data_IF_204098887338
#
_entry.id   IF_204098887338
#
_cell.length_a   1.000
_cell.length_b   1.000
_cell.length_c   1.000
_cell.angle_alpha   90.00
_cell.angle_beta   90.00
_cell.angle_gamma   90.00
#
_symmetry.space_group_name_H-M   'P 1'
#
loop_
_entity.id
_entity.type
_entity.pdbx_description
1 polymer ?
#
# COMPACT_ATOMS: atom_id res chain seq x y z
N UNK A 1 0.39 -0.91 14.98
CA UNK A 1 0.09 0.11 15.27
C UNK A 1 -0.98 1.23 14.22
N UNK A 2 -1.60 1.57 15.34
CA UNK A 2 -2.66 2.46 14.85
C UNK A 2 -1.71 3.55 13.72
N UNK A 3 -1.85 3.51 12.32
CA UNK A 3 -0.96 4.91 11.24
C UNK A 3 -1.68 5.92 12.17
N UNK A 4 -0.63 6.55 13.26
CA UNK A 4 -0.43 7.40 14.15
C UNK A 4 -0.35 8.70 13.20
N UNK A 5 0.71 8.65 12.16
CA UNK A 5 1.29 10.05 11.10
C UNK A 5 0.80 9.09 9.90
N UNK A 6 0.06 9.81 9.02
CA UNK A 6 -0.23 9.62 7.71
C UNK A 6 0.79 8.92 6.94
N UNK A 7 0.76 7.57 6.49
CA UNK A 7 1.36 6.55 5.74
C UNK A 7 0.85 6.75 4.28
N UNK A 8 2.10 7.50 3.85
CA UNK A 8 1.46 8.44 2.38
C UNK A 8 2.24 7.25 1.31
N UNK A 9 1.83 5.73 1.67
CA UNK A 9 2.27 4.93 0.24
C UNK A 9 1.27 5.23 -1.04
N UNK A 10 2.14 6.06 -1.50
CA UNK A 10 1.31 6.54 -3.13
C UNK A 10 2.35 6.66 -4.18
N UNK A 11 1.79 5.75 -5.27
CA UNK A 11 2.69 5.75 -6.59
C UNK A 11 2.88 7.13 -7.35
N UNK A 12 3.51 8.23 -6.97
CA UNK A 12 3.42 9.58 -7.21
C UNK A 12 4.38 9.39 -9.09
N UNK A 13 4.80 8.28 -9.28
CA UNK A 13 4.93 8.56 -10.47
C UNK A 13 3.97 7.92 -11.42
N UNK A 14 2.95 7.97 -11.54
CA UNK A 14 1.77 7.79 -12.51
C UNK A 14 0.93 8.69 -12.59
N UNK A 15 1.61 10.19 -13.29
CA UNK A 15 0.74 11.27 -13.67
C UNK A 15 0.35 11.13 -15.24
N UNK A 16 -0.94 11.86 -15.39
CA UNK A 16 -1.82 11.80 -16.85
C UNK A 16 -0.75 11.63 -18.23
N UNK A 17 0.34 12.50 -18.15
CA UNK A 17 0.93 12.38 -19.15
C UNK A 17 1.13 10.52 -19.56
N UNK A 18 1.71 10.07 -18.36
CA UNK A 18 1.80 8.71 -17.78
C UNK A 18 0.81 7.51 -18.05
N UNK A 19 -0.46 7.95 -18.35
CA UNK A 19 -1.41 6.81 -18.56
C UNK A 19 -0.98 5.76 -19.62
N UNK A 20 -0.80 6.16 -20.71
CA UNK A 20 0.02 5.72 -21.99
C UNK A 20 1.75 4.97 -21.55
N UNK A 21 2.27 5.61 -20.86
CA UNK A 21 3.77 5.57 -20.66
C UNK A 21 4.13 4.23 -20.21
N UNK A 22 3.27 4.32 -18.71
CA UNK A 22 3.51 2.91 -17.72
C UNK A 22 2.64 1.80 -17.98
N UNK A 23 1.77 1.73 -19.51
CA UNK A 23 0.83 1.30 -20.18
C UNK A 23 1.98 0.71 -21.03
N UNK A 24 2.48 1.42 -22.03
CA UNK A 24 3.50 0.71 -22.66
C UNK A 24 5.00 0.30 -22.06
N UNK A 25 5.28 0.91 -20.93
CA UNK A 25 6.38 0.30 -20.32
C UNK A 25 6.08 -1.15 -19.83
N UNK A 26 5.02 -1.28 -19.38
CA UNK A 26 4.45 -2.55 -18.83
C UNK A 26 4.12 -3.18 -19.41
N UNK A 27 3.41 -3.21 -20.38
CA UNK A 27 2.63 -4.17 -21.66
C UNK A 27 1.10 -4.44 -20.68
N UNK A 28 1.10 -3.38 -19.55
CA UNK A 28 -0.29 -4.51 -18.89
C UNK A 28 -1.37 -2.65 -18.72
N UNK A 29 -1.65 -2.36 -19.63
CA UNK A 29 -3.02 -1.29 -19.72
C UNK A 29 -3.63 -1.23 -18.52
N UNK A 30 -4.34 -2.57 -17.74
CA UNK A 30 -4.84 -2.82 -16.86
C UNK A 30 -4.64 -2.34 -15.25
N UNK A 31 -3.16 -2.82 -15.13
CA UNK A 31 -2.13 -2.36 -14.54
C UNK A 31 -2.06 -1.15 -13.81
N UNK A 32 -1.92 -0.72 -15.35
CA UNK A 32 -1.18 1.00 -15.27
C UNK A 32 -2.13 1.99 -14.65
N UNK A 33 -3.83 1.72 -15.06
CA UNK A 33 -4.84 2.38 -14.87
C UNK A 33 -5.60 1.97 -12.96
N UNK A 34 -5.10 0.96 -13.04
CA UNK A 34 -5.07 0.61 -11.51
C UNK A 34 -4.44 0.96 -10.92
N UNK A 35 -3.13 1.47 -10.74
CA UNK A 35 -1.94 2.07 -10.27
C UNK A 35 -2.94 3.70 -9.84
N UNK A 36 -3.13 4.01 -11.26
CA UNK A 36 -3.56 5.29 -11.46
C UNK A 36 -5.19 6.21 -10.47
N UNK A 37 -6.08 5.11 -10.73
CA UNK A 37 -6.91 5.24 -9.76
C UNK A 37 -6.67 5.24 -8.32
N UNK A 38 -5.82 4.27 -7.80
CA UNK A 38 -5.31 3.92 -6.29
C UNK A 38 -4.30 5.20 -6.09
N UNK A 39 -3.82 6.15 -6.75
CA UNK A 39 -2.83 7.47 -6.69
C UNK A 39 -4.00 8.36 -6.41
N UNK A 40 -5.01 8.49 -7.68
CA UNK A 40 -6.16 9.69 -6.92
C UNK A 40 -6.98 9.25 -5.88
N UNK A 41 -7.20 8.16 -5.69
CA UNK A 41 -7.85 7.76 -4.43
C UNK A 41 -7.36 7.85 -3.19
N UNK A 42 -5.80 7.27 -3.33
CA UNK A 42 -5.33 7.79 -1.82
C UNK A 42 -5.09 9.18 -1.54
N UNK A 43 -4.38 9.70 -3.27
CA UNK A 43 -3.84 11.08 -2.88
C UNK A 43 -5.00 12.29 -2.46
N UNK A 44 -6.07 11.87 -2.74
CA UNK A 44 -7.07 12.89 -2.83
C UNK A 44 -8.05 12.76 -1.26
N UNK A 45 -7.62 11.49 -0.83
CA UNK A 45 -8.30 11.59 0.84
C UNK A 45 -7.28 11.36 1.96
N UNK A 46 -5.98 10.76 1.61
CA UNK A 46 -4.82 10.89 2.72
C UNK A 46 -3.73 12.63 2.36
N UNK A 47 -4.19 13.25 1.47
CA UNK A 47 -3.20 14.51 1.31
C UNK A 47 -4.53 15.73 1.37
N UNK A 48 -5.49 15.33 0.52
CA UNK A 48 -6.57 16.60 0.48
C UNK A 48 -7.55 16.52 1.09
N UNK A 49 -7.86 14.97 2.21
CA UNK A 49 -8.52 15.52 2.96
C UNK A 49 -10.20 14.90 2.62
N UNK A 50 -10.05 14.17 1.09
CA UNK A 50 -11.51 13.88 0.43
C UNK A 50 -11.87 12.75 1.33
N UNK A 51 -13.03 12.82 1.85
CA UNK A 51 -13.63 11.55 2.45
C UNK A 51 -13.60 10.31 1.23
N UNK A 52 -13.20 9.18 1.30
CA UNK A 52 -13.00 7.77 1.19
C UNK A 52 -14.32 7.20 0.01
N UNK A 53 -15.66 7.34 1.25
CA UNK A 53 -16.56 7.01 0.84
C UNK A 53 -16.72 7.27 -0.86
N UNK A 54 -16.39 8.52 -0.70
CA UNK A 54 -16.31 9.29 -2.38
C UNK A 54 -16.18 8.34 -3.23
N UNK A 55 -14.96 7.85 -3.13
CA UNK A 55 -14.26 7.15 -4.00
C UNK A 55 -14.77 5.88 -4.33
N UNK A 56 -15.28 5.10 -3.33
CA UNK A 56 -15.97 3.52 -3.35
C UNK A 56 -17.04 3.86 -4.04
N UNK A 57 -18.09 5.13 -3.54
CA UNK A 57 -18.93 4.87 -4.12
C UNK A 57 -18.82 5.34 -6.06
N UNK A 58 -17.85 5.75 -6.65
CA UNK A 58 -17.46 6.14 -7.93
C UNK A 58 -17.29 4.76 -8.22
N UNK A 59 -16.50 3.80 -7.51
CA UNK A 59 -16.45 2.29 -8.04
C UNK A 59 -17.28 1.34 -8.05
N UNK A 60 -17.53 1.44 -7.15
CA UNK A 60 -19.22 0.41 -7.10
C UNK A 60 -20.13 1.02 -8.50
N UNK A 61 -20.37 2.06 -8.78
CA UNK A 61 -20.98 2.49 -10.10
C UNK A 61 -20.24 1.88 -11.67
N UNK A 62 -19.06 1.83 -11.32
CA UNK A 62 -18.13 1.22 -12.13
C UNK A 62 -18.51 -0.43 -12.22
N UNK A 63 -18.58 -0.91 -11.16
CA UNK A 63 -18.44 -2.46 -11.17
C UNK A 63 -19.86 -3.01 -11.55
N UNK A 64 -21.16 -1.89 -10.96
CA UNK A 64 -22.40 -2.53 -11.03
C UNK A 64 -22.58 -2.16 -12.66
N UNK A 65 -22.09 -1.57 -13.63
CA UNK A 65 -22.05 -1.59 -15.07
C UNK A 65 -21.37 -2.29 -15.59
N UNK A 66 -20.42 -2.76 -15.14
CA UNK A 66 -19.79 -3.72 -15.59
C UNK A 66 -20.07 -5.20 -15.14
N UNK A 67 -20.94 -5.13 -14.38
CA UNK A 67 -21.75 -6.87 -13.74
C UNK A 67 -20.74 -7.47 -13.01
N UNK A 68 -19.66 -6.99 -12.58
CA UNK A 68 -18.75 -7.18 -11.16
C UNK A 68 -18.82 -7.46 -10.25
N UNK A 69 -18.33 -7.76 -9.34
CA UNK A 69 -18.27 -7.81 -7.43
C UNK A 69 -16.77 -7.05 -7.32
N UNK A 70 -16.05 -8.14 -7.67
CA UNK A 70 -14.84 -8.16 -7.53
C UNK A 70 -13.99 -6.87 -8.22
N UNK A 71 -13.36 -5.69 -7.17
CA UNK A 71 -12.01 -4.61 -8.09
C UNK A 71 -11.37 -5.25 -9.14
N UNK A 72 -11.14 -6.52 -8.86
CA UNK A 72 -9.54 -7.20 -9.72
C UNK A 72 -10.64 -7.92 -10.76
N UNK A 73 -11.66 -7.75 -10.80
CA UNK A 73 -12.74 -8.14 -12.37
C UNK A 73 -13.38 -7.13 -12.85
N UNK A 74 -12.52 -6.30 -12.50
CA UNK A 74 -12.95 -4.99 -13.55
C UNK A 74 -12.19 -4.87 -14.42
N UNK A 75 -12.52 -4.20 -15.71
CA UNK A 75 -11.13 -4.75 -16.78
C UNK A 75 -11.09 -3.16 -16.89
N UNK A 76 -9.93 -3.10 -18.18
CA UNK A 76 -8.86 -1.94 -18.46
C UNK A 76 -9.97 -0.95 -18.56
N UNK A 77 -10.75 -1.17 -19.74
CA UNK A 77 -11.82 0.03 -20.09
C UNK A 77 -12.39 0.69 -19.07
N UNK A 78 -13.03 -0.63 -17.92
CA UNK A 78 -14.05 -0.01 -17.19
C UNK A 78 -12.74 0.85 -15.89
N UNK A 79 -11.27 0.77 -15.75
CA UNK A 79 -10.38 1.54 -15.11
C UNK A 79 -10.19 2.99 -15.90
N UNK A 80 -10.11 2.89 -16.88
CA UNK A 80 -9.91 4.12 -17.47
C UNK A 80 -11.27 4.76 -17.67
N UNK A 81 -12.49 4.87 -17.15
CA UNK A 81 -13.51 5.42 -16.59
C UNK A 81 -13.53 5.82 -15.33
N UNK A 82 -13.45 5.00 -14.93
CA UNK A 82 -12.61 4.93 -13.24
C UNK A 82 -12.19 6.29 -12.57
N UNK A 83 -10.70 6.33 -13.14
CA UNK A 83 -9.91 7.35 -13.54
C UNK A 83 -10.90 8.59 -13.49
N UNK A 84 -11.13 8.78 -14.83
CA UNK A 84 -12.11 9.97 -15.31
C UNK A 84 -13.04 10.06 -13.96
N UNK A 85 -13.98 9.57 -13.50
CA UNK A 85 -15.10 10.00 -12.47
C UNK A 85 -14.17 10.26 -11.21
N UNK A 86 -12.85 8.90 -10.57
CA UNK A 86 -12.19 9.96 -9.78
C UNK A 86 -11.47 11.09 -9.85
N UNK A 87 -11.26 11.66 -10.79
CA UNK A 87 -10.60 13.01 -11.50
C UNK A 87 -11.64 14.15 -10.59
N UNK A 88 -12.79 13.86 -11.14
CA UNK A 88 -14.10 14.61 -10.51
C UNK A 88 -14.39 14.57 -9.48
N UNK A 89 -14.57 13.10 -8.76
CA UNK A 89 -14.57 13.74 -7.84
C UNK A 89 -13.73 14.52 -6.24
N UNK A 90 -12.35 14.48 -7.07
CA UNK A 90 -11.31 15.10 -6.39
C UNK A 90 -11.52 16.52 -6.79
N UNK A 91 -12.21 16.81 -8.02
CA UNK A 91 -12.51 18.53 -8.28
C UNK A 91 -13.36 18.99 -7.49
N UNK A 92 -14.61 18.06 -7.43
CA UNK A 92 -15.78 18.67 -7.04
C UNK A 92 -15.25 18.99 -5.14
N UNK A 93 -14.71 18.00 -4.95
CA UNK A 93 -14.08 18.12 -2.70
C UNK A 93 -12.87 19.49 -2.85
N UNK A 94 -11.82 19.59 -3.59
CA UNK A 94 -10.99 20.17 -3.58
C UNK A 94 -11.21 21.05 -4.62
N UNK A 95 -11.73 21.53 -5.37
CA UNK A 95 -12.20 23.08 -5.93
C UNK A 95 -11.06 22.99 -7.07
N UNK A 96 -10.04 21.62 -7.54
CA UNK A 96 -9.30 21.99 -8.38
C UNK A 96 -8.77 20.90 -9.19
N UNK A 97 -8.22 20.90 -10.40
CA UNK A 97 -7.86 19.67 -10.76
C UNK A 97 -7.26 19.13 -10.01
N UNK A 98 -6.77 17.40 -10.37
CA UNK A 98 -5.73 16.34 -9.57
C UNK A 98 -4.59 17.24 -10.24
N UNK A 99 -3.28 17.20 -9.61
CA UNK A 99 -1.75 17.62 -9.88
C UNK A 99 -1.27 16.75 -10.71
N UNK A 100 -0.81 16.98 -11.92
CA UNK A 100 -0.41 16.33 -12.80
C UNK A 100 1.30 16.20 -13.21
N UNK A 101 1.68 16.83 -11.77
CA UNK A 101 3.35 17.77 -11.49
C UNK A 101 3.63 16.98 -10.19
N UNK A 102 4.35 15.41 -10.89
CA UNK A 102 4.74 14.38 -9.58
C UNK A 102 5.61 15.09 -8.42
N UNK A 103 6.24 16.62 -8.73
CA UNK A 103 7.13 17.41 -8.06
C UNK A 103 6.16 17.67 -7.16
N UNK A 104 4.97 18.33 -7.65
CA UNK A 104 3.82 19.14 -6.79
C UNK A 104 3.12 18.16 -5.88
N UNK A 105 2.66 17.03 -6.16
CA UNK A 105 2.34 15.57 -5.41
C UNK A 105 3.50 15.15 -4.49
N UNK A 106 4.43 15.13 -5.04
CA UNK A 106 5.76 14.78 -3.37
C UNK A 106 5.57 16.05 -2.43
N UNK A 107 5.51 17.22 -2.79
CA UNK A 107 5.74 18.26 -2.17
C UNK A 107 4.44 18.29 -1.04
N UNK A 108 2.98 18.47 -1.67
CA UNK A 108 1.74 17.90 -1.12
C UNK A 108 1.51 17.52 0.11
N UNK A 109 2.04 15.91 -0.36
CA UNK A 109 2.47 14.55 0.05
C UNK A 109 3.55 15.12 1.48
N UNK A 110 4.43 15.85 1.43
CA UNK A 110 5.31 15.67 2.69
C UNK A 110 4.80 16.85 3.50
N UNK A 111 4.22 17.38 3.41
CA UNK A 111 3.17 18.55 3.67
C UNK A 111 2.18 18.06 4.63
N UNK A 112 1.30 17.23 3.84
CA UNK A 112 0.54 16.20 4.88
C UNK A 112 0.66 15.57 5.88
N UNK A 113 1.80 14.81 5.51
CA UNK A 113 2.66 13.93 6.65
C UNK A 113 2.90 15.02 7.56
N UNK A 114 3.85 16.24 7.73
CA UNK A 114 4.03 16.83 8.60
C UNK A 114 2.65 17.31 9.11
N UNK A 115 1.90 17.74 8.70
CA UNK A 115 0.34 18.58 9.34
C UNK A 115 -0.08 17.31 10.32
N UNK A 116 0.28 16.10 9.86
CA UNK A 116 -0.51 14.64 10.74
C UNK A 116 0.27 14.80 11.45
N UNK A 117 1.38 15.36 11.61
CA UNK A 117 1.72 14.77 12.98
C UNK A 117 0.71 15.47 14.38
N UNK A 118 0.28 16.93 13.87
CA UNK A 118 -0.29 17.49 15.12
C UNK A 118 -1.93 16.94 14.50
N UNK A 119 -2.09 16.29 14.00
CA UNK A 119 -3.85 15.50 14.23
C UNK A 119 -4.19 15.31 15.38
N UNK A 120 -5.45 15.49 15.92
CA UNK A 120 -5.90 15.34 17.20
C UNK A 120 -5.53 13.72 17.19
N UNK A 121 -5.94 12.40 16.81
CA UNK A 121 -5.64 11.32 16.53
C UNK A 121 -4.24 10.90 17.34
N UNK A 122 -3.39 12.02 16.10
CA UNK A 122 -1.70 11.82 16.79
C UNK A 122 -1.59 12.07 18.40
N UNK A 123 -1.92 13.45 18.53
CA UNK A 123 -1.74 14.07 20.20
C UNK A 123 -2.48 12.99 20.99
N UNK A 124 -3.95 12.71 21.12
CA UNK A 124 -4.29 12.04 21.46
C UNK A 124 -3.72 10.56 22.12
N UNK A 125 -3.32 10.14 21.19
CA UNK A 125 -2.32 8.41 21.30
C UNK A 125 -0.89 9.23 22.15
N UNK A 126 -0.02 10.38 21.40
CA UNK A 126 1.60 10.40 22.27
C UNK A 126 0.85 10.83 23.74
N UNK A 127 -0.35 11.07 24.20
CA UNK A 127 -0.85 11.61 25.63
C UNK A 127 -1.32 10.28 26.28
N UNK A 128 -1.79 9.32 25.84
CA UNK A 128 -2.71 7.91 26.19
C UNK A 128 -0.89 7.37 26.19
N UNK A 129 0.11 7.36 25.42
CA UNK A 129 1.20 6.04 25.52
C UNK A 129 2.38 6.48 26.21
N UNK A 130 2.26 7.95 26.73
CA UNK A 130 2.62 8.56 28.29
C UNK A 130 4.12 9.46 27.01
N UNK A 131 4.15 9.75 26.00
CA UNK A 131 5.16 10.18 24.60
C UNK A 131 5.51 11.14 24.84
N UNK A 132 6.74 11.71 25.46
CA UNK A 132 6.93 13.37 25.85
C UNK A 132 8.72 13.56 25.18
N UNK A 133 9.16 14.71 24.70
CA UNK A 133 10.42 14.83 23.75
C UNK A 133 10.34 14.94 22.42
N UNK A 134 9.45 14.21 21.75
CA UNK A 134 9.69 14.13 20.40
C UNK A 134 9.41 15.51 19.47
N UNK A 135 10.23 15.85 18.87
CA UNK A 135 10.25 16.73 17.56
C UNK A 135 9.28 16.84 16.59
N UNK A 136 8.86 15.74 16.25
CA UNK A 136 8.53 15.53 14.86
C UNK A 136 8.52 14.13 14.13
N UNK A 137 7.64 14.02 13.18
CA UNK A 137 7.80 12.81 12.64
C UNK A 137 9.00 13.22 10.74
N UNK A 138 9.24 11.88 10.51
CA UNK A 138 10.32 11.91 9.38
C UNK A 138 8.99 11.31 8.27
N UNK A 139 10.02 11.96 7.03
CA UNK A 139 9.20 11.29 5.48
C UNK A 139 10.41 10.46 4.85
N UNK A 140 9.56 9.42 4.87
CA UNK A 140 10.63 8.36 3.66
C UNK A 140 10.13 8.21 2.83
N UNK A 141 10.84 8.48 1.72
CA UNK A 141 10.76 8.68 -0.15
C UNK A 141 11.02 7.06 -0.42
N UNK A 142 10.50 6.62 -1.09
CA UNK A 142 11.38 4.93 -1.61
C UNK A 142 10.60 5.06 -3.12
N UNK A 143 11.56 4.34 -3.92
CA UNK A 143 11.37 3.69 -4.97
C UNK A 143 10.57 2.60 -5.12
N UNK A 144 9.11 2.74 -6.46
CA UNK A 144 8.03 1.71 -5.82
C UNK A 144 8.46 0.56 -6.06
N UNK A 145 7.51 -0.34 -6.04
CA UNK A 145 7.92 -2.26 -6.19
C UNK A 145 6.63 -2.23 -6.18
N UNK A 146 5.83 -3.10 -7.42
CA UNK A 146 4.67 -3.24 -7.40
C UNK A 146 4.11 -4.86 -7.01
N UNK A 147 3.60 -5.46 -6.29
CA UNK A 147 2.55 -6.89 -6.06
C UNK A 147 1.89 -6.91 -6.79
N UNK A 148 1.15 -6.24 -7.79
CA UNK A 148 0.25 -5.89 -9.01
C UNK A 148 0.34 -6.42 -10.01
N UNK A 149 1.61 -6.72 -10.36
CA UNK A 149 1.93 -7.04 -11.66
C UNK A 149 1.71 -8.07 -12.72
N UNK A 150 0.63 -8.83 -12.42
CA UNK A 150 0.50 -10.72 -12.74
C UNK A 150 0.60 -11.31 -11.32
N UNK A 151 0.50 -12.81 -11.92
CA UNK A 151 0.31 -14.15 -11.12
C UNK A 151 1.93 -14.08 -10.07
N UNK A 152 2.99 -13.73 -10.99
CA UNK A 152 4.17 -14.12 -10.32
C UNK A 152 4.38 -12.71 -9.50
N UNK A 153 3.75 -11.76 -8.70
CA UNK A 153 4.43 -10.89 -8.50
C UNK A 153 2.75 -11.21 -6.66
N UNK A 154 2.98 -10.33 -5.91
CA UNK A 154 2.60 -10.38 -4.59
C UNK A 154 3.17 -9.42 -3.54
N UNK A 155 2.38 -9.46 -1.99
CA UNK A 155 2.43 -8.61 -1.47
C UNK A 155 2.25 -9.20 -0.05
N UNK A 156 3.49 -8.97 1.08
CA UNK A 156 2.82 -9.45 2.23
C UNK A 156 3.73 -8.71 3.72
N UNK A 157 3.11 -9.58 4.77
CA UNK A 157 3.42 -9.14 5.97
C UNK A 157 3.63 -10.18 6.74
N UNK A 158 4.88 -10.32 7.39
CA UNK A 158 5.51 -11.60 8.28
C UNK A 158 5.81 -11.12 9.46
N UNK A 159 5.92 -12.02 10.63
CA UNK A 159 6.95 -11.61 12.02
C UNK A 159 7.61 -13.36 11.77
N UNK A 160 9.19 -12.73 12.46
CA UNK A 160 9.69 -13.73 12.33
C UNK A 160 9.92 -14.75 13.44
N UNK A 161 8.21 -14.61 14.33
CA UNK A 161 8.13 -15.94 15.11
C UNK A 161 6.71 -15.81 15.52
N UNK A 162 5.73 -17.04 15.85
CA UNK A 162 4.33 -16.28 15.88
C UNK A 162 4.33 -15.04 17.12
N UNK A 163 3.55 -13.96 17.22
CA UNK A 163 3.57 -13.11 17.90
C UNK A 163 2.36 -13.39 19.08
N UNK A 164 1.56 -14.14 19.18
CA UNK A 164 0.76 -14.97 19.70
C UNK A 164 1.18 -15.87 20.98
N UNK A 165 2.32 -16.86 20.24
CA UNK A 165 2.67 -18.07 21.47
C UNK A 165 4.05 -17.83 21.55
N UNK A 166 4.94 -17.27 20.45
CA UNK A 166 6.09 -16.89 21.00
C UNK A 166 7.07 -18.02 20.40
N UNK A 167 5.95 -18.88 19.38
CA UNK A 167 7.24 -19.86 18.81
C UNK A 167 7.57 -19.56 17.81
N UNK A 168 9.26 -20.18 17.34
CA UNK A 168 9.95 -19.78 15.91
C UNK A 168 9.58 -20.25 14.61
N UNK A 169 8.22 -20.15 14.64
CA UNK A 169 7.61 -20.46 13.52
C UNK A 169 7.48 -18.87 12.79
N UNK A 170 7.84 -19.05 11.35
CA UNK A 170 7.44 -17.99 10.55
C UNK A 170 6.04 -18.20 10.22
N UNK A 171 5.41 -16.49 10.55
CA UNK A 171 3.66 -16.71 11.06
C UNK A 171 3.97 -15.42 9.94
N UNK A 172 2.71 -14.88 9.19
CA UNK A 172 2.04 -13.94 8.49
C UNK A 172 1.56 -14.67 7.48
N UNK A 173 1.01 -13.51 6.64
CA UNK A 173 0.32 -13.54 5.22
C UNK A 173 0.53 -13.07 4.30
N UNK A 174 0.44 -13.56 3.33
CA UNK A 174 0.35 -12.82 1.89
C UNK A 174 -0.59 -12.66 0.71
N UNK A 175 -0.79 -11.74 -0.42
CA UNK A 175 -1.35 -11.81 -1.66
C UNK A 175 -1.12 -11.69 -2.65
N UNK A 176 -1.69 -12.77 -3.68
CA UNK A 176 -0.78 -12.34 -5.16
C UNK A 176 -1.42 -11.74 -5.77
N UNK A 177 -0.90 -11.42 -6.75
CA UNK A 177 -1.57 -10.11 -7.62
C UNK A 177 -2.20 -9.08 -6.41
N UNK A 178 -1.43 -8.48 -5.97
CA UNK A 178 -2.23 -7.61 -4.81
C UNK A 178 -1.29 -6.63 -4.02
N UNK A 179 -1.51 -5.47 -3.78
CA UNK A 179 -0.60 -4.11 -3.17
C UNK A 179 -1.04 -4.25 -1.70
N UNK A 180 -0.01 -3.42 -0.87
CA UNK A 180 -0.02 -3.78 0.14
C UNK A 180 -1.29 -3.74 1.21
N UNK A 181 -1.90 -2.59 0.97
CA UNK A 181 -3.32 -2.19 1.24
C UNK A 181 -4.38 -3.22 1.18
N UNK A 182 -4.50 -3.78 0.52
CA UNK A 182 -5.38 -5.17 0.02
C UNK A 182 -4.89 -6.34 0.99
N UNK A 183 -3.78 -6.15 1.56
CA UNK A 183 -3.71 -7.02 3.32
C UNK A 183 -4.30 -6.39 4.23
N UNK A 184 -4.17 -4.93 3.75
CA UNK A 184 -4.88 -4.25 5.68
C UNK A 184 -6.10 -4.47 5.27
N UNK A 185 -6.46 -3.66 4.30
CA UNK A 185 -7.79 -3.24 4.16
C UNK A 185 -9.34 -4.81 4.34
N UNK A 186 -8.38 -6.29 4.02
CA UNK A 186 -9.58 -7.50 4.27
C UNK A 186 -10.29 -7.96 3.52
N UNK A 187 -10.31 -6.94 2.20
CA UNK A 187 -11.02 -7.14 1.08
C UNK A 187 -10.93 -8.64 0.31
N UNK A 188 -9.64 -9.18 0.27
CA UNK A 188 -9.23 -10.31 -0.13
C UNK A 188 -8.72 -11.01 0.75
N UNK A 189 -8.93 -12.69 0.95
CA UNK A 189 -8.31 -13.53 2.05
C UNK A 189 -7.26 -13.83 1.90
N UNK A 190 -6.49 -13.59 3.16
CA UNK A 190 -4.59 -13.32 2.06
C UNK A 190 -4.75 -15.03 2.80
N UNK A 191 -3.61 -15.30 2.34
CA UNK A 191 -3.04 -16.41 2.32
C UNK A 191 -1.58 -17.13 3.90
N UNK A 192 -1.77 -17.96 4.40
CA UNK A 192 -0.70 -18.24 5.61
C UNK A 192 0.83 -17.87 4.81
N UNK A 193 1.53 -17.38 4.94
CA UNK A 193 3.19 -17.51 4.53
C UNK A 193 4.00 -18.68 4.65
N UNK A 194 3.78 -19.93 4.87
CA UNK A 194 4.29 -21.32 5.02
C UNK A 194 4.03 -21.93 3.94
N UNK A 195 2.11 -21.32 3.06
CA UNK A 195 1.98 -21.93 1.74
C UNK A 195 2.41 -21.39 0.88
N UNK A 196 3.43 -20.01 1.12
CA UNK A 196 4.11 -19.88 -0.21
C UNK A 196 5.24 -20.28 -0.84
N UNK A 197 5.82 -21.73 -0.25
CA UNK A 197 6.61 -22.68 -1.13
C UNK A 197 5.67 -23.54 -2.40
N UNK A 198 4.67 -23.44 -1.93
CA UNK A 198 3.64 -24.19 -3.43
C UNK A 198 3.37 -22.90 -3.84
N UNK A 199 3.39 -21.91 -4.34
CA UNK A 199 3.19 -20.93 -5.12
C UNK A 199 4.57 -20.01 -5.69
N UNK A 200 5.60 -19.78 -4.79
CA UNK A 200 7.17 -19.42 -5.23
C UNK A 200 8.14 -20.14 -4.17
N UNK A 201 9.06 -21.31 -4.32
CA UNK A 201 9.61 -21.81 -3.72
C UNK A 201 10.79 -21.29 -2.86
N UNK A 202 11.31 -20.18 -3.83
CA UNK A 202 12.74 -19.47 -3.96
C UNK A 202 12.81 -18.34 -3.57
N UNK A 203 11.03 -17.86 -3.45
CA UNK A 203 10.98 -15.89 -2.70
C UNK A 203 10.65 -16.93 -1.42
N UNK A 204 10.00 -17.61 -0.82
CA UNK A 204 10.13 -18.26 0.20
C UNK A 204 11.27 -18.60 1.28
N UNK A 205 12.07 -19.53 0.25
CA UNK A 205 13.52 -19.77 0.79
C UNK A 205 14.60 -18.45 1.21
N UNK A 206 13.97 -17.48 0.22
CA UNK A 206 14.71 -15.59 0.48
C UNK A 206 14.47 -15.30 1.93
N UNK A 207 12.74 -15.45 1.77
CA UNK A 207 11.96 -14.96 3.12
C UNK A 207 12.91 -15.46 4.44
N UNK A 208 12.92 -16.77 4.39
CA UNK A 208 13.80 -17.35 5.77
C UNK A 208 15.08 -17.32 6.00
N UNK A 209 15.84 -16.80 4.66
CA UNK A 209 17.35 -16.37 4.63
C UNK A 209 17.39 -15.20 5.22
N UNK A 210 16.68 -14.24 5.11
CA UNK A 210 16.51 -13.02 4.96
C UNK A 210 15.71 -12.69 7.08
N UNK A 211 14.53 -13.45 7.29
CA UNK A 211 14.25 -13.65 8.62
C UNK A 211 15.66 -14.13 9.34
N UNK A 212 16.24 -15.04 9.47
CA UNK A 212 17.50 -15.30 10.21
C UNK A 212 18.30 -13.92 10.65
N UNK A 213 18.24 -13.53 9.26
CA UNK A 213 19.47 -12.45 9.25
C UNK A 213 18.77 -11.25 10.29
N UNK A 214 17.51 -10.94 10.03
CA UNK A 214 16.83 -9.98 10.64
C UNK A 214 17.07 -10.14 12.25
N UNK A 215 16.68 -11.37 12.68
CA UNK A 215 16.66 -11.59 13.84
C UNK A 215 18.17 -11.42 14.47
N UNK A 216 19.18 -12.43 13.77
CA UNK A 216 20.62 -12.19 14.35
C UNK A 216 21.10 -10.83 14.39
N UNK A 217 20.22 -9.85 13.74
CA UNK A 217 20.89 -8.61 13.48
C UNK A 217 20.28 -7.33 14.92
N UNK A 218 19.03 -7.49 14.99
CA UNK A 218 18.36 -7.15 15.68
C UNK A 218 18.61 -7.30 17.11
N UNK A 219 18.38 -8.99 17.27
CA UNK A 219 18.84 -9.87 18.20
C UNK A 219 17.10 -9.78 18.91
N UNK A 220 16.01 -9.49 18.26
CA UNK A 220 14.68 -9.54 18.86
C UNK A 220 13.57 -10.25 17.59
N UNK A 221 12.57 -10.35 17.85
CA UNK A 221 11.69 -11.02 16.96
C UNK A 221 11.51 -9.55 15.56
N UNK A 222 10.85 -10.08 14.53
CA UNK A 222 11.19 -9.06 13.71
C UNK A 222 9.52 -8.93 13.10
N UNK A 223 8.70 -7.83 12.60
CA UNK A 223 7.81 -7.40 11.90
C UNK A 223 8.13 -7.03 10.70
N UNK A 224 8.02 -7.71 9.62
CA UNK A 224 8.42 -7.13 8.62
C UNK A 224 7.35 -7.14 7.75
N UNK A 225 7.31 -6.17 6.41
CA UNK A 225 6.65 -5.96 5.60
C UNK A 225 7.71 -6.34 3.77
N UNK A 226 7.21 -6.73 3.01
CA UNK A 226 7.48 -7.03 1.53
C UNK A 226 6.94 -7.34 0.37
N UNK A 227 7.21 -7.07 -0.60
CA UNK A 227 6.99 -7.47 -2.00
C UNK A 227 7.53 -8.23 -3.14
N UNK A 228 7.04 -8.83 -3.57
CA UNK A 228 7.58 -9.33 -5.28
C UNK A 228 7.24 -8.83 -6.05
N UNK A 229 7.80 -8.17 -7.20
CA UNK A 229 7.66 -7.84 -8.12
C UNK A 229 8.22 -9.04 -9.69
N UNK A 230 7.50 -9.41 -10.01
CA UNK A 230 8.46 -10.21 -11.16
C UNK A 230 8.85 -11.34 -10.54
N UNK A 231 8.79 -11.77 -9.71
CA UNK A 231 9.62 -13.29 -8.83
C UNK A 231 10.82 -12.61 -8.48
N UNK A 232 11.12 -11.53 -8.27
CA UNK A 232 12.15 -10.91 -7.74
C UNK A 232 11.25 -10.09 -6.22
N UNK A 233 11.97 -10.44 -4.75
CA UNK A 233 12.01 -10.21 -3.44
C UNK A 233 12.12 -8.88 -3.35
N UNK A 234 11.69 -8.01 -2.39
CA UNK A 234 12.20 -6.54 -2.23
C UNK A 234 11.34 -6.92 -0.64
N UNK A 235 12.38 -6.12 0.42
CA UNK A 235 12.10 -5.62 1.76
C UNK A 235 11.81 -4.37 1.84
N UNK A 236 10.74 -4.12 2.21
CA UNK A 236 10.15 -2.69 2.47
C UNK A 236 10.34 -2.36 3.81
N UNK A 237 9.78 -2.90 4.93
CA UNK A 237 10.08 -2.54 6.07
C UNK A 237 10.26 -3.90 7.48
N UNK A 238 11.45 -3.35 8.48
CA UNK A 238 11.42 -4.26 9.30
C UNK A 238 11.17 -3.58 10.56
N UNK A 239 10.85 -3.90 11.79
CA UNK A 239 10.51 -3.02 12.64
C UNK A 239 11.07 -4.32 13.94
N UNK A 240 11.06 -3.66 15.19
CA UNK A 240 10.36 -5.00 16.06
C UNK A 240 9.25 -5.41 16.28
N UNK A 241 8.97 -6.76 16.29
CA UNK A 241 7.71 -7.03 16.04
C UNK A 241 7.12 -6.72 17.55
N UNK A 242 5.38 -6.25 18.17
CA UNK A 242 4.65 -6.14 19.01
C UNK A 242 4.07 -7.86 18.81
N UNK A 243 4.52 -8.24 20.15
CA UNK A 243 3.84 -9.21 20.83
C UNK A 243 2.80 -9.46 22.21
N UNK A 244 2.19 -10.31 22.41
CA UNK A 244 1.22 -10.37 23.74
C UNK A 244 2.08 -11.51 24.53
#
# INVERSE_FOLDING_TARGET
MFRLVVGVSLSLTVCASTGAAPAAATGNRRFAYDAYRRLINMFGDVVMGVDHERFEHAFDQIKSRFGVTLDTEVPAEGLVELVALYKQVYREQVGSEFPQNPMKQLELAIEAVFKSWNADRAISYRRLSGIQGLRGTAVNVQAMVYGNMGDDSGTGVAFTRNPSTGDNTFYGEFLVNAQGEDVVAGIRTPRPVDEMTGWNKKVHAQLLKIKNKLEKHYRDMQDIEFTIERGRLFMLQTRTGKRT
#
